data_IF_000247378391
#
_entry.id   IF_000247378391
#
_cell.length_a   1.000
_cell.length_b   1.000
_cell.length_c   1.000
_cell.angle_alpha   90.00
_cell.angle_beta   90.00
_cell.angle_gamma   90.00
#
_symmetry.space_group_name_H-M   'P 1'
#
loop_
_entity.id
_entity.type
_entity.pdbx_description
1 polymer ?
#
# COMPACT_ATOMS: atom_id res chain seq x y z
N UNK A 1 -61.60 -14.19 33.03
CA UNK A 1 -61.34 -13.07 31.40
C UNK A 1 -60.30 -13.17 30.76
N UNK A 2 -60.88 -13.66 29.76
CA UNK A 2 -60.34 -14.61 29.18
C UNK A 2 -59.66 -14.30 27.47
N UNK A 3 -58.15 -15.25 27.56
CA UNK A 3 -57.01 -14.88 26.82
C UNK A 3 -57.45 -15.51 25.39
N UNK A 4 -57.68 -14.60 24.07
CA UNK A 4 -57.74 -15.27 22.60
C UNK A 4 -56.41 -15.91 22.63
N UNK A 5 -56.38 -17.00 21.37
CA UNK A 5 -55.87 -18.00 20.57
C UNK A 5 -55.17 -17.68 19.65
N UNK A 6 -54.09 -17.73 19.60
CA UNK A 6 -53.23 -17.36 18.23
C UNK A 6 -53.31 -18.68 17.56
N UNK A 7 -53.83 -18.09 16.36
CA UNK A 7 -53.84 -18.74 15.02
C UNK A 7 -52.36 -18.73 14.43
N UNK A 8 -51.79 -20.21 14.43
CA UNK A 8 -50.72 -20.23 13.66
C UNK A 8 -51.09 -20.86 12.62
N UNK A 9 -50.83 -19.99 11.26
CA UNK A 9 -50.87 -20.37 9.69
C UNK A 9 -49.57 -21.08 9.28
N UNK A 10 -49.78 -22.23 9.02
CA UNK A 10 -48.78 -23.42 8.13
C UNK A 10 -48.47 -22.72 6.91
N UNK A 11 -47.36 -22.23 5.96
CA UNK A 11 -47.30 -22.49 5.00
C UNK A 11 -45.99 -23.67 4.51
N UNK A 12 -47.08 -24.26 3.71
CA UNK A 12 -46.40 -25.62 2.97
C UNK A 12 -45.63 -25.21 1.95
N UNK A 13 -44.51 -24.99 1.90
CA UNK A 13 -43.73 -25.14 0.51
C UNK A 13 -43.80 -26.04 -0.18
N UNK A 14 -44.40 -26.00 -1.67
CA UNK A 14 -43.97 -26.90 -2.87
C UNK A 14 -43.05 -26.89 -3.41
N UNK A 15 -41.79 -27.95 -3.01
CA UNK A 15 -40.35 -27.97 -3.92
C UNK A 15 -40.98 -28.28 -5.58
N UNK A 16 -40.68 -27.48 -6.44
CA UNK A 16 -41.00 -27.99 -7.92
C UNK A 16 -39.09 -28.45 -8.60
N UNK A 17 -39.19 -29.35 -8.24
CA UNK A 17 -37.47 -29.73 -9.44
C UNK A 17 -37.96 -29.49 -10.67
N UNK A 18 -36.93 -28.52 -11.59
CA UNK A 18 -36.78 -28.86 -12.85
C UNK A 18 -35.34 -29.13 -13.29
N UNK A 19 -35.15 -30.09 -14.01
CA UNK A 19 -34.50 -30.67 -14.84
C UNK A 19 -33.20 -29.77 -15.56
N UNK A 20 -32.24 -29.43 -15.53
CA UNK A 20 -31.10 -28.69 -16.05
C UNK A 20 -30.50 -30.08 -17.06
N UNK A 21 -30.90 -30.00 -18.45
CA UNK A 21 -30.21 -30.44 -19.70
C UNK A 21 -28.98 -29.94 -19.84
N UNK A 22 -28.22 -30.27 -19.95
CA UNK A 22 -26.97 -29.59 -20.40
C UNK A 22 -26.85 -29.98 -22.03
N UNK A 23 -26.25 -29.15 -22.82
CA UNK A 23 -25.93 -29.85 -24.05
C UNK A 23 -24.08 -30.43 -24.14
N UNK A 24 -24.49 -31.49 -25.09
CA UNK A 24 -22.98 -31.90 -24.79
C UNK A 24 -21.90 -31.81 -25.93
N UNK A 25 -20.98 -31.13 -25.72
CA UNK A 25 -20.28 -30.08 -26.91
C UNK A 25 -19.15 -31.48 -27.35
N UNK A 26 -19.31 -31.66 -28.59
CA UNK A 26 -18.70 -32.61 -29.62
C UNK A 26 -17.04 -32.17 -29.61
N UNK A 27 -16.06 -32.85 -29.39
CA UNK A 27 -14.69 -32.51 -29.43
C UNK A 27 -14.26 -33.12 -31.07
N UNK A 28 -13.96 -32.37 -31.73
CA UNK A 28 -13.08 -32.95 -32.79
C UNK A 28 -11.62 -32.38 -32.92
N UNK A 29 -11.02 -33.91 -32.79
CA UNK A 29 -9.61 -33.91 -32.79
C UNK A 29 -9.16 -34.01 -34.29
N UNK A 30 -7.66 -32.82 -34.82
CA UNK A 30 -7.39 -33.40 -35.97
C UNK A 30 -5.73 -33.37 -35.39
N UNK A 31 -4.95 -34.13 -36.34
CA UNK A 31 -3.98 -34.66 -35.81
C UNK A 31 -2.69 -33.18 -36.73
N UNK A 32 -1.56 -33.49 -35.81
CA UNK A 32 -0.79 -32.28 -36.53
C UNK A 32 -0.02 -33.50 -37.98
N UNK A 33 0.38 -32.52 -38.82
CA UNK A 33 1.14 -32.78 -40.30
C UNK A 33 2.37 -32.14 -39.66
N UNK A 34 3.49 -33.12 -39.94
CA UNK A 34 4.87 -32.88 -40.33
C UNK A 34 5.34 -32.33 -41.44
N UNK A 35 6.19 -31.21 -41.35
CA UNK A 35 7.19 -30.76 -42.52
C UNK A 35 8.13 -30.37 -42.42
N UNK A 36 9.40 -31.44 -42.69
CA UNK A 36 10.63 -31.05 -42.56
C UNK A 36 11.44 -29.93 -43.85
N UNK A 37 12.17 -29.19 -43.78
CA UNK A 37 13.13 -28.91 -44.73
C UNK A 37 14.04 -27.55 -44.49
N UNK A 38 15.20 -27.92 -44.24
CA UNK A 38 16.62 -27.45 -44.59
C UNK A 38 16.77 -25.90 -45.06
N UNK A 39 17.97 -25.29 -44.46
CA UNK A 39 19.42 -25.24 -44.49
C UNK A 39 19.33 -24.42 -45.13
N UNK A 40 19.56 -22.87 -45.48
CA UNK A 40 20.98 -22.25 -46.56
C UNK A 40 21.65 -21.86 -45.03
N UNK A 41 23.35 -22.56 -45.63
CA UNK A 41 24.69 -21.68 -45.29
C UNK A 41 25.01 -20.75 -46.02
N UNK A 42 25.60 -19.16 -45.65
CA UNK A 42 26.42 -18.41 -46.56
C UNK A 42 27.05 -17.67 -45.46
N UNK A 43 28.10 -17.78 -45.08
CA UNK A 43 29.44 -17.79 -45.51
C UNK A 43 29.91 -16.50 -45.47
N UNK A 44 30.50 -15.75 -44.64
CA UNK A 44 31.85 -14.80 -44.63
C UNK A 44 31.84 -13.70 -45.37
N UNK A 45 32.64 -12.72 -44.66
CA UNK A 45 34.22 -12.07 -44.80
C UNK A 45 34.28 -11.25 -44.32
N UNK A 46 35.65 -11.62 -43.64
CA UNK A 46 36.40 -10.66 -43.25
C UNK A 46 37.38 -9.47 -43.98
N UNK A 47 37.22 -8.44 -42.94
CA UNK A 47 38.52 -7.52 -43.54
C UNK A 47 38.98 -6.86 -42.00
N UNK A 48 40.06 -6.80 -40.79
CA UNK A 48 41.15 -6.30 -41.18
C UNK A 48 41.56 -4.45 -40.22
N UNK A 49 42.61 -5.15 -39.22
CA UNK A 49 43.39 -4.20 -38.53
C UNK A 49 43.37 -2.91 -39.05
N UNK A 50 43.86 -2.47 -38.27
CA UNK A 50 45.23 -0.94 -37.75
C UNK A 50 45.18 -0.58 -36.21
N UNK A 51 46.33 -1.43 -35.75
CA UNK A 51 47.28 -0.81 -34.70
C UNK A 51 47.83 0.36 -35.09
N UNK A 52 47.76 1.10 -34.06
CA UNK A 52 48.92 2.24 -33.94
C UNK A 52 49.80 2.78 -32.26
N UNK A 53 50.10 2.23 -32.18
CA UNK A 53 51.26 3.04 -30.81
C UNK A 53 52.30 3.83 -31.26
N UNK A 54 52.09 4.41 -30.31
CA UNK A 54 53.41 5.62 -30.69
C UNK A 54 53.79 5.72 -28.73
N UNK A 55 55.06 6.05 -28.46
CA UNK A 55 55.72 5.55 -27.79
C UNK A 55 56.27 7.24 -27.25
N UNK A 56 56.76 7.49 -26.40
CA UNK A 56 58.11 8.57 -26.48
C UNK A 56 57.57 9.53 -25.07
N UNK A 57 58.71 9.75 -24.20
CA UNK A 57 59.74 9.33 -23.86
C UNK A 57 60.04 10.14 -22.30
N UNK A 58 60.38 9.29 -21.30
CA UNK A 58 62.05 9.64 -20.17
C UNK A 58 62.16 11.03 -19.85
N UNK A 59 62.44 11.50 -18.90
CA UNK A 59 63.69 11.75 -18.35
C UNK A 59 63.76 11.28 -17.04
N UNK A 60 65.06 11.39 -16.91
CA UNK A 60 65.32 11.49 -15.13
C UNK A 60 65.96 12.22 -14.17
N UNK A 61 66.19 12.16 -13.19
CA UNK A 61 67.39 12.15 -12.70
C UNK A 61 66.99 11.76 -11.17
N UNK A 62 67.67 11.40 -10.53
CA UNK A 62 69.02 11.24 -9.60
C UNK A 62 68.95 11.36 -8.13
N UNK A 63 68.84 10.61 -7.34
CA UNK A 63 69.67 10.10 -6.21
C UNK A 63 69.54 11.32 -5.04
N UNK A 64 69.42 10.62 -3.52
CA UNK A 64 70.54 10.10 -3.12
C UNK A 64 70.44 9.22 -1.58
N UNK A 65 70.77 8.12 -1.15
CA UNK A 65 71.02 7.56 -0.16
C UNK A 65 70.09 8.03 1.27
N UNK A 66 69.41 6.94 1.71
CA UNK A 66 70.31 6.19 3.24
C UNK A 66 69.75 5.48 4.01
N UNK A 67 69.65 4.26 4.48
CA UNK A 67 69.64 3.65 5.65
C UNK A 67 68.01 2.71 6.03
N UNK A 68 68.85 1.72 6.21
CA UNK A 68 68.16 0.56 6.99
C UNK A 68 67.48 0.85 8.19
N UNK A 69 66.18 0.15 8.36
CA UNK A 69 65.47 -1.43 9.26
C UNK A 69 65.15 -1.56 8.69
N UNK A 70 65.11 -3.10 8.98
CA UNK A 70 64.29 -4.56 8.77
C UNK A 70 62.96 -4.49 9.30
N UNK A 71 61.87 -4.16 9.11
CA UNK A 71 60.94 -4.41 9.84
C UNK A 71 60.08 -5.39 8.65
N UNK A 72 60.35 -7.07 9.45
CA UNK A 72 59.35 -7.93 8.75
C UNK A 72 57.52 -7.52 8.76
N UNK A 73 56.93 -7.09 8.08
CA UNK A 73 55.75 -7.47 8.02
C UNK A 73 54.85 -8.41 6.96
N UNK A 74 54.67 -9.57 7.88
CA UNK A 74 53.55 -10.23 7.67
C UNK A 74 52.13 -9.47 6.85
N UNK A 75 52.56 -9.62 5.12
CA UNK A 75 51.25 -9.12 4.63
C UNK A 75 50.18 -10.52 4.80
N UNK A 76 49.31 -9.92 5.83
CA UNK A 76 48.02 -10.61 5.43
C UNK A 76 47.30 -10.25 4.28
N UNK A 77 47.17 -11.29 3.17
CA UNK A 77 46.59 -10.79 2.17
C UNK A 77 44.93 -11.16 2.75
N UNK A 78 44.36 -9.65 2.86
CA UNK A 78 43.00 -9.58 2.79
C UNK A 78 42.83 -9.85 1.47
N UNK A 79 41.90 -11.34 1.09
CA UNK A 79 40.86 -11.51 0.08
C UNK A 79 40.05 -10.68 -0.31
N UNK A 80 39.97 -9.94 -0.84
CA UNK A 80 38.93 -9.29 -1.13
C UNK A 80 37.89 -10.19 -1.59
N UNK A 81 36.62 -10.04 -1.20
CA UNK A 81 35.67 -10.82 -1.57
C UNK A 81 34.45 -10.28 -2.63
N UNK A 82 34.65 -10.53 -3.91
CA UNK A 82 34.26 -10.20 -4.87
C UNK A 82 32.52 -10.04 -4.07
N UNK A 83 32.36 -8.57 -3.86
CA UNK A 83 30.47 -8.39 -3.72
C UNK A 83 30.23 -8.79 -5.22
N UNK A 84 29.77 -9.77 -5.02
CA UNK A 84 28.73 -9.85 -6.47
C UNK A 84 27.63 -8.77 -6.68
N UNK A 85 27.44 -7.65 -7.35
CA UNK A 85 26.76 -7.17 -7.78
C UNK A 85 25.16 -7.60 -8.17
N UNK A 86 24.30 -7.56 -6.95
CA UNK A 86 23.34 -8.19 -7.39
C UNK A 86 22.02 -7.37 -8.15
N UNK A 87 22.40 -7.72 -9.61
CA UNK A 87 21.11 -6.97 -10.47
C UNK A 87 20.11 -7.39 -10.23
N UNK A 88 18.67 -6.71 -9.91
CA UNK A 88 17.53 -6.97 -10.09
C UNK A 88 16.94 -7.27 -11.18
N UNK A 89 16.23 -8.25 -12.24
CA UNK A 89 15.89 -7.82 -13.32
C UNK A 89 14.79 -7.96 -13.12
N UNK A 90 13.67 -6.85 -13.82
CA UNK A 90 12.34 -6.30 -13.54
C UNK A 90 11.66 -6.33 -15.04
N UNK A 91 10.52 -7.23 -15.24
CA UNK A 91 10.13 -7.82 -16.23
C UNK A 91 9.46 -6.95 -16.44
N UNK A 92 8.29 -6.21 -15.06
CA UNK A 92 7.51 -5.20 -15.52
C UNK A 92 7.55 -4.22 -16.02
N UNK A 93 6.67 -3.52 -16.46
CA UNK A 93 6.35 -2.38 -16.91
C UNK A 93 6.05 -1.14 -16.07
N UNK A 94 7.10 -0.37 -15.72
CA UNK A 94 6.25 0.85 -15.06
C UNK A 94 5.62 2.02 -15.39
N UNK A 95 5.45 2.35 -16.91
CA UNK A 95 4.66 3.07 -16.95
C UNK A 95 3.67 2.21 -18.59
N UNK A 96 2.48 2.79 -18.59
CA UNK A 96 1.11 2.46 -19.24
C UNK A 96 0.47 3.78 -19.83
N UNK A 97 -0.09 3.34 -21.26
CA UNK A 97 -0.58 4.20 -21.58
C UNK A 97 -2.70 3.86 -21.18
N UNK A 98 -3.12 4.97 -21.48
CA UNK A 98 -4.86 4.50 -21.25
C UNK A 98 -5.63 4.11 -20.36
N UNK A 99 -4.98 4.53 -18.95
CA UNK A 99 -4.79 3.61 -17.68
C UNK A 99 -6.23 4.04 -17.26
N UNK A 100 -7.30 4.75 -17.49
CA UNK A 100 -8.90 5.24 -17.30
C UNK A 100 -9.75 4.82 -18.35
N UNK A 101 -9.30 3.98 -19.22
CA UNK A 101 -10.06 3.07 -20.04
C UNK A 101 -11.02 2.27 -19.09
N UNK A 102 -12.79 2.29 -19.39
CA UNK A 102 -13.48 1.66 -18.88
C UNK A 102 -13.88 2.30 -17.16
N UNK A 103 -13.05 3.24 -16.85
CA UNK A 103 -13.40 3.88 -15.83
C UNK A 103 -14.87 4.35 -15.71
N UNK A 104 -15.61 3.98 -14.39
CA UNK A 104 -16.92 4.68 -14.13
C UNK A 104 -16.93 5.84 -13.07
N UNK A 105 -17.21 6.96 -12.95
CA UNK A 105 -16.48 8.28 -13.76
C UNK A 105 -17.48 8.99 -12.73
N UNK A 106 -19.27 8.93 -13.17
CA UNK A 106 -20.57 10.01 -13.08
C UNK A 106 -20.51 10.22 -11.90
N UNK A 107 -20.34 9.73 -10.44
CA UNK A 107 -20.32 9.62 -8.99
C UNK A 107 -19.14 10.25 -8.15
N UNK A 108 -17.85 10.51 -9.00
CA UNK A 108 -16.60 10.68 -8.49
C UNK A 108 -16.65 12.04 -8.65
N UNK A 109 -15.71 12.77 -7.57
CA UNK A 109 -15.93 13.89 -7.46
C UNK A 109 -14.93 14.69 -8.44
N UNK A 110 -15.05 15.40 -9.46
CA UNK A 110 -14.28 15.62 -10.62
C UNK A 110 -13.06 16.33 -10.41
N UNK A 111 -13.00 17.22 -9.20
CA UNK A 111 -11.60 18.30 -8.87
C UNK A 111 -10.68 17.29 -8.53
N UNK A 112 -11.07 16.53 -7.10
CA UNK A 112 -10.42 14.72 -6.98
C UNK A 112 -9.93 14.22 -8.25
N UNK A 113 -10.72 13.49 -8.73
CA UNK A 113 -10.41 12.94 -9.99
C UNK A 113 -9.45 13.50 -10.77
N UNK A 114 -9.19 14.70 -11.80
CA UNK A 114 -8.45 15.44 -12.69
C UNK A 114 -7.20 15.77 -11.74
N UNK A 115 -6.96 16.20 -10.47
CA UNK A 115 -5.68 16.04 -9.79
C UNK A 115 -5.36 14.49 -9.61
N UNK A 116 -6.01 13.65 -9.03
CA UNK A 116 -5.83 12.14 -9.61
C UNK A 116 -5.09 11.64 -10.75
N UNK A 117 -5.60 12.15 -11.89
CA UNK A 117 -5.30 11.42 -13.41
C UNK A 117 -3.86 12.34 -13.44
N UNK A 118 -3.85 14.02 -13.12
CA UNK A 118 -2.41 14.25 -13.11
C UNK A 118 -1.29 13.72 -12.62
N UNK A 119 -1.50 13.67 -11.39
CA UNK A 119 -1.03 13.15 -9.95
C UNK A 119 -0.28 11.52 -10.82
N UNK A 120 -0.65 10.79 -11.19
CA UNK A 120 -0.30 9.53 -11.92
C UNK A 120 0.29 9.21 -12.84
N UNK A 121 -0.34 10.54 -13.86
CA UNK A 121 0.18 10.51 -15.40
C UNK A 121 0.37 9.44 -16.08
N UNK A 122 1.46 8.54 -16.27
CA UNK A 122 1.72 7.36 -17.55
C UNK A 122 2.43 6.33 -16.50
N UNK A 123 2.23 6.94 -14.76
CA UNK A 123 3.37 5.41 -14.21
C UNK A 123 1.84 4.47 -14.15
N UNK A 124 2.66 3.18 -14.67
CA UNK A 124 1.73 1.77 -14.06
C UNK A 124 1.31 1.77 -12.92
N UNK A 125 0.05 2.62 -12.71
CA UNK A 125 -0.87 2.34 -11.49
C UNK A 125 -1.81 2.66 -11.10
N UNK A 126 -2.62 3.10 -9.82
CA UNK A 126 -3.87 3.58 -9.34
C UNK A 126 -3.52 4.17 -8.61
N UNK A 127 -4.62 5.39 -8.25
CA UNK A 127 -5.15 6.03 -7.27
C UNK A 127 -6.36 6.18 -6.79
N UNK A 128 -6.51 6.04 -5.16
CA UNK A 128 -7.62 6.15 -5.02
C UNK A 128 -7.78 6.87 -3.56
N UNK A 129 -8.78 7.90 -3.65
CA UNK A 129 -9.15 9.25 -3.18
C UNK A 129 -10.15 8.98 -1.98
N UNK A 130 -10.41 8.80 -0.76
CA UNK A 130 -11.55 8.43 -0.16
C UNK A 130 -11.63 9.41 1.18
N UNK A 131 -13.03 10.30 1.34
CA UNK A 131 -13.85 10.58 2.60
C UNK A 131 -13.54 9.93 3.51
N UNK A 132 -12.36 9.94 4.55
CA UNK A 132 -12.61 9.01 5.83
C UNK A 132 -14.11 9.25 7.06
N UNK A 133 -14.59 10.41 6.75
CA UNK A 133 -15.42 10.63 7.52
C UNK A 133 -17.26 9.59 7.12
N UNK A 134 -17.11 9.31 5.76
CA UNK A 134 -17.95 8.33 4.93
C UNK A 134 -17.42 7.17 4.68
N UNK A 135 -16.52 6.82 4.25
CA UNK A 135 -16.42 5.65 3.12
C UNK A 135 -16.44 6.15 2.01
N UNK A 136 -17.15 7.13 1.65
CA UNK A 136 -17.11 7.50 -0.23
C UNK A 136 -15.77 7.93 -0.21
N UNK A 137 -15.64 6.50 -2.02
CA UNK A 137 -14.45 6.84 -2.59
C UNK A 137 -14.95 8.14 -3.44
N UNK A 138 -13.52 9.08 -3.34
CA UNK A 138 -13.83 10.61 -4.20
C UNK A 138 -13.55 10.51 -5.95
N UNK A 139 -12.66 9.64 -5.47
CA UNK A 139 -11.73 9.20 -7.15
C UNK A 139 -10.90 7.84 -6.72
N UNK A 140 -11.48 6.90 -7.91
CA UNK A 140 -10.79 5.90 -8.51
C UNK A 140 -10.08 6.03 -9.89
N UNK A 141 -8.64 6.22 -9.93
CA UNK A 141 -8.15 6.29 -11.23
C UNK A 141 -7.65 4.85 -11.42
N UNK A 142 -7.81 4.37 -12.53
CA UNK A 142 -7.26 2.76 -13.32
C UNK A 142 -8.14 1.87 -12.33
N UNK A 143 -9.86 1.57 -12.12
CA UNK A 143 -10.49 1.05 -11.66
C UNK A 143 -9.83 -0.41 -11.75
N UNK A 144 -9.56 -1.05 -12.52
CA UNK A 144 -9.20 -2.25 -13.17
C UNK A 144 -8.32 -2.55 -12.21
N UNK A 145 -7.15 -1.73 -11.93
CA UNK A 145 -5.99 -2.23 -11.30
C UNK A 145 -6.17 -2.02 -9.26
N UNK A 146 -7.21 -0.74 -9.00
CA UNK A 146 -7.75 -0.70 -7.76
C UNK A 146 -8.56 -2.15 -7.15
N UNK A 147 -9.13 -2.80 -8.14
CA UNK A 147 -9.97 -3.48 -7.95
C UNK A 147 -9.49 -5.13 -7.84
N UNK A 148 -8.07 -4.60 -8.15
CA UNK A 148 -7.67 -6.11 -8.43
C UNK A 148 -7.43 -6.98 -7.30
N UNK A 149 -7.08 -7.95 -7.38
CA UNK A 149 -6.89 -9.26 -6.14
C UNK A 149 -5.33 -8.63 -5.50
N UNK A 150 -4.90 -7.37 -5.78
CA UNK A 150 -3.67 -6.27 -4.76
C UNK A 150 -2.42 -7.22 -5.10
N UNK A 151 -1.91 -6.92 -4.35
CA UNK A 151 -0.20 -7.27 -4.39
C UNK A 151 0.57 -7.18 -2.62
N UNK A 152 1.39 -8.38 -2.56
CA UNK A 152 2.17 -7.54 -1.44
C UNK A 152 2.31 -6.76 -0.80
N UNK A 153 2.09 -5.92 0.25
CA UNK A 153 1.60 -4.66 1.25
C UNK A 153 3.05 -4.21 1.51
N UNK A 154 3.69 -5.06 0.98
CA UNK A 154 5.45 -4.61 1.85
C UNK A 154 5.61 -4.28 3.24
N UNK A 155 5.76 -3.05 3.51
CA UNK A 155 6.32 -2.30 4.82
C UNK A 155 4.80 -1.25 5.20
N UNK A 156 3.90 -1.26 3.95
CA UNK A 156 2.34 -0.74 4.65
C UNK A 156 1.60 -1.63 5.95
N UNK A 157 1.97 -2.74 5.65
CA UNK A 157 1.45 -3.74 7.08
C UNK A 157 1.72 -2.94 8.34
N UNK A 158 3.17 -2.91 8.21
CA UNK A 158 3.55 -2.11 9.81
C UNK A 158 2.66 -1.17 10.52
N UNK A 159 1.48 -0.21 9.52
CA UNK A 159 0.60 0.54 10.44
C UNK A 159 -0.48 -0.81 11.79
N UNK A 160 -0.43 -1.52 10.41
CA UNK A 160 -1.55 -2.65 10.97
C UNK A 160 -0.99 -3.53 12.68
N UNK A 161 -0.33 -3.79 11.82
CA UNK A 161 1.10 -4.29 13.30
C UNK A 161 1.44 -3.55 14.21
N UNK A 162 1.42 -2.11 13.82
CA UNK A 162 1.58 -1.30 15.06
C UNK A 162 0.67 -1.14 16.44
N UNK A 163 -0.74 -1.03 15.37
CA UNK A 163 -1.85 -0.91 16.32
C UNK A 163 -2.11 -2.28 17.29
N UNK A 164 -1.63 -3.35 16.64
CA UNK A 164 -2.16 -5.07 16.98
C UNK A 164 -1.23 -4.80 18.21
N UNK A 165 0.48 -4.50 18.00
CA UNK A 165 0.82 -4.13 19.39
C UNK A 165 0.76 -2.77 20.74
N UNK A 166 0.25 -2.15 20.27
CA UNK A 166 -0.31 -1.60 20.98
C UNK A 166 -1.41 -1.90 21.71
N UNK A 167 -2.70 -2.18 21.18
CA UNK A 167 -3.81 -2.66 21.67
C UNK A 167 -3.33 -4.37 22.45
N UNK A 168 -2.40 -4.57 22.29
CA UNK A 168 -1.72 -5.82 23.32
C UNK A 168 -0.78 -5.27 24.59
N UNK A 169 -0.82 -3.96 24.30
CA UNK A 169 0.65 -3.85 25.20
C UNK A 169 1.75 -4.41 24.83
N UNK A 170 2.48 -4.93 24.19
CA UNK A 170 3.61 -5.32 23.56
C UNK A 170 4.26 -4.45 23.02
N UNK A 171 4.62 -3.18 23.32
CA UNK A 171 5.33 -2.61 23.30
C UNK A 171 3.81 -0.92 23.79
N UNK A 172 4.62 0.18 24.05
CA UNK A 172 4.16 1.93 23.69
C UNK A 172 4.77 2.28 22.46
N UNK A 173 4.84 4.19 22.65
CA UNK A 173 5.69 4.29 21.86
C UNK A 173 6.81 4.55 21.97
N UNK A 174 7.17 4.70 23.06
CA UNK A 174 8.36 5.04 23.92
C UNK A 174 9.21 4.00 24.06
N UNK A 175 8.69 2.66 23.75
CA UNK A 175 9.22 1.36 23.93
C UNK A 175 10.81 1.10 23.53
N UNK A 176 11.89 1.08 23.91
CA UNK A 176 12.79 0.47 22.71
C UNK A 176 13.20 -0.98 22.60
N UNK A 177 13.33 -1.34 21.56
CA UNK A 177 12.55 -2.45 21.16
C UNK A 177 14.70 -2.58 20.93
N UNK A 178 15.20 -3.86 21.42
CA UNK A 178 16.46 -4.40 21.13
C UNK A 178 17.16 -4.49 20.03
N UNK A 179 17.57 -4.24 18.82
CA UNK A 179 17.82 -4.73 17.46
C UNK A 179 19.57 -5.37 17.45
N UNK A 180 20.00 -5.09 18.60
CA UNK A 180 21.61 -5.54 18.60
C UNK A 180 22.27 -5.22 19.94
N UNK A 181 23.43 -5.32 20.31
CA UNK A 181 24.03 -5.72 21.38
C UNK A 181 23.97 -3.74 21.50
N UNK A 182 24.01 -3.00 21.28
CA UNK A 182 23.79 -1.40 21.12
C UNK A 182 22.67 -0.53 20.46
N UNK A 183 22.17 -1.13 19.46
CA UNK A 183 21.26 -0.66 18.91
C UNK A 183 19.68 -0.64 19.55
N UNK A 184 18.96 0.51 19.85
CA UNK A 184 17.62 0.00 20.09
C UNK A 184 16.67 1.18 19.23
N UNK A 185 15.79 0.96 19.45
CA UNK A 185 14.66 1.79 18.35
C UNK A 185 13.60 1.79 19.13
N UNK A 186 12.49 3.37 18.95
CA UNK A 186 11.06 3.37 19.73
C UNK A 186 10.31 3.39 18.49
N UNK A 187 8.86 3.16 18.48
CA UNK A 187 7.72 2.95 17.27
C UNK A 187 7.81 4.28 16.25
N UNK A 188 8.06 5.65 17.06
CA UNK A 188 8.06 6.63 16.02
C UNK A 188 9.16 6.74 15.18
N UNK A 189 10.55 6.29 15.43
CA UNK A 189 11.83 6.02 14.35
C UNK A 189 11.46 4.94 13.53
N UNK A 190 10.88 3.94 14.24
CA UNK A 190 10.97 2.22 13.73
C UNK A 190 9.80 2.98 12.15
N UNK A 191 8.72 3.65 12.07
CA UNK A 191 7.57 3.62 11.09
C UNK A 191 8.11 4.37 10.56
N UNK A 192 8.95 5.20 10.93
CA UNK A 192 9.70 7.16 10.13
C UNK A 192 10.32 6.41 8.97
N UNK A 193 11.38 5.47 9.97
CA UNK A 193 12.71 4.74 8.76
C UNK A 193 11.86 3.48 8.17
N UNK A 194 10.69 3.07 8.52
CA UNK A 194 10.60 1.91 8.18
C UNK A 194 10.72 0.92 8.23
N UNK A 195 11.75 0.42 9.67
CA UNK A 195 12.85 -0.54 10.03
C UNK A 195 12.31 -1.85 10.46
N UNK A 196 12.80 -2.56 9.12
CA UNK A 196 12.29 -4.11 9.18
C UNK A 196 12.10 -4.74 10.24
N UNK A 197 13.43 -4.67 11.06
CA UNK A 197 14.17 -5.71 12.33
C UNK A 197 13.49 -5.43 13.39
N UNK A 198 12.36 -3.54 13.53
CA UNK A 198 12.16 -3.53 14.70
C UNK A 198 10.85 -4.41 14.80
N UNK A 199 10.00 -4.03 13.03
CA UNK A 199 8.45 -4.80 13.09
C UNK A 199 8.65 -6.41 13.28
N UNK A 200 9.61 -6.84 12.67
CA UNK A 200 9.87 -8.76 12.58
C UNK A 200 10.23 -9.35 14.29
N UNK A 201 11.07 -7.92 15.15
CA UNK A 201 10.80 -8.70 16.43
C UNK A 201 9.71 -8.28 17.35
N UNK A 202 8.69 -7.14 16.85
CA UNK A 202 7.54 -7.00 17.67
C UNK A 202 7.05 -8.18 17.00
N UNK A 203 7.00 -8.42 15.44
CA UNK A 203 5.83 -9.31 15.33
C UNK A 203 5.77 -11.16 15.67
N UNK A 204 7.34 -11.19 15.69
CA UNK A 204 7.29 -12.50 16.74
C UNK A 204 6.93 -12.44 18.65
N UNK A 205 7.09 -10.88 19.06
CA UNK A 205 6.33 -11.40 20.42
C UNK A 205 4.91 -10.58 20.31
N UNK A 206 4.12 -10.35 19.32
CA UNK A 206 2.71 -10.45 19.22
C UNK A 206 2.24 -12.03 18.96
N UNK A 207 3.51 -13.16 18.08
CA UNK A 207 2.59 -13.99 17.29
C UNK A 207 1.60 -13.85 16.54
N UNK A 208 1.38 -15.22 15.49
CA UNK A 208 0.19 -15.28 14.32
C UNK A 208 -1.26 -14.87 14.83
N UNK A 209 -1.41 -15.31 15.83
CA UNK A 209 -3.06 -15.42 16.28
C UNK A 209 -3.04 -13.80 16.50
N UNK A 210 -2.33 -13.36 17.52
CA UNK A 210 -2.74 -11.79 17.33
C UNK A 210 -2.67 -11.01 16.28
N UNK A 211 -1.23 -11.42 15.82
CA UNK A 211 -1.92 -10.37 14.50
C UNK A 211 -3.30 -10.55 13.67
N UNK A 212 -2.72 -12.24 13.24
CA UNK A 212 -4.69 -12.46 11.96
C UNK A 212 -5.26 -12.01 12.88
N UNK A 213 -5.84 -12.11 13.93
CA UNK A 213 -7.19 -11.15 14.88
C UNK A 213 -7.08 -9.92 14.26
N UNK A 214 -5.98 -8.79 14.79
CA UNK A 214 -6.07 -7.77 14.31
C UNK A 214 -5.96 -7.39 13.56
N UNK A 215 -5.02 -8.19 12.02
CA UNK A 215 -5.53 -7.58 10.72
C UNK A 215 -6.55 -7.74 10.10
N UNK A 216 -7.34 -9.08 10.60
CA UNK A 216 -9.05 -9.05 10.27
C UNK A 216 -9.86 -8.17 10.70
N UNK A 217 -9.34 -7.53 12.15
CA UNK A 217 -10.38 -6.41 12.45
C UNK A 217 -10.19 -5.48 11.99
N UNK A 218 -9.30 -4.99 11.73
CA UNK A 218 -8.85 -4.12 10.47
C UNK A 218 -8.94 -3.78 8.91
N UNK A 219 -9.81 -5.03 8.73
CA UNK A 219 -10.54 -5.35 7.62
C UNK A 219 -9.89 -6.20 6.70
N UNK A 220 -8.74 -6.71 6.73
CA UNK A 220 -7.68 -7.00 5.49
C UNK A 220 -8.01 -8.51 5.62
N UNK A 221 -8.29 -9.39 4.13
CA UNK A 221 -8.68 -10.56 3.97
C UNK A 221 -10.53 -10.37 3.98
N UNK A 222 -11.03 -9.43 3.93
CA UNK A 222 -12.30 -9.20 3.53
C UNK A 222 -12.30 -8.17 2.53
N UNK A 223 -13.61 -7.55 2.02
CA UNK A 223 -13.84 -7.09 0.75
C UNK A 223 -13.92 -5.22 1.68
N UNK A 224 -13.28 -4.53 1.06
CA UNK A 224 -13.41 -3.09 1.91
C UNK A 224 -14.94 -2.14 1.18
N UNK A 225 -15.25 -2.98 -0.21
CA UNK A 225 -16.46 -2.30 -0.39
C UNK A 225 -17.58 -2.24 -0.09
N UNK A 226 -18.77 -2.00 -0.31
CA UNK A 226 -20.02 -2.50 0.14
C UNK A 226 -20.79 -2.54 -1.85
N UNK A 227 -21.08 -3.74 -2.09
CA UNK A 227 -21.58 -3.91 -3.79
C UNK A 227 -20.40 -3.20 -4.57
N UNK A 228 -19.29 -3.07 -4.63
CA UNK A 228 -18.39 -2.47 -5.69
C UNK A 228 -18.40 -3.59 -6.73
N UNK A 229 -18.70 -3.45 -7.88
CA UNK A 229 -18.58 -4.59 -8.84
C UNK A 229 -16.61 -4.39 -9.38
N UNK A 230 -16.99 -5.84 -9.59
CA UNK A 230 -15.27 -6.13 -9.72
C UNK A 230 -14.40 -5.83 -8.64
N UNK A 231 -14.84 -5.68 -7.65
CA UNK A 231 -13.92 -5.92 -6.37
C UNK A 231 -13.38 -7.27 -6.21
N UNK A 232 -12.05 -7.39 -6.09
CA UNK A 232 -11.45 -8.72 -5.71
C UNK A 232 -11.13 -8.77 -4.37
N UNK A 233 -11.23 -9.96 -3.51
CA UNK A 233 -10.39 -10.19 -2.18
C UNK A 233 -9.09 -10.09 -2.36
N UNK A 234 -8.34 -9.18 -1.68
CA UNK A 234 -6.74 -9.57 -0.81
C UNK A 234 -6.68 -11.03 -0.22
N UNK A 235 -5.64 -11.79 -0.10
CA UNK A 235 -5.21 -12.14 0.63
C UNK A 235 -5.06 -12.30 2.07
N UNK A 236 -5.16 -12.76 2.91
CA UNK A 236 -4.44 -13.50 4.59
C UNK A 236 -4.59 -14.38 4.72
N UNK A 237 -3.42 -15.32 5.00
CA UNK A 237 -3.12 -16.62 5.24
C UNK A 237 -3.94 -17.10 6.40
N UNK A 238 -4.26 -18.11 6.90
CA UNK A 238 -4.43 -18.60 7.72
C UNK A 238 -3.86 -19.21 8.75
N UNK A 239 -2.83 -19.63 8.05
CA UNK A 239 -1.87 -20.18 8.97
C UNK A 239 -0.30 -19.29 8.90
N UNK A 240 0.77 -19.36 9.92
CA UNK A 240 2.09 -18.69 9.53
C UNK A 240 2.42 -19.75 9.11
N UNK A 241 3.41 -18.51 8.03
CA UNK A 241 4.52 -18.61 7.24
C UNK A 241 5.74 -19.48 8.06
N UNK A 242 6.01 -20.58 7.44
CA UNK A 242 7.31 -21.10 7.78
C UNK A 242 8.40 -20.63 8.29
N UNK A 243 9.06 -20.89 9.28
CA UNK A 243 9.93 -20.25 9.95
C UNK A 243 11.31 -20.31 9.09
N UNK A 244 11.36 -21.23 8.07
CA UNK A 244 12.17 -21.04 7.13
C UNK A 244 12.27 -20.21 6.18
N UNK A 245 11.18 -19.31 5.96
CA UNK A 245 11.21 -18.17 5.39
C UNK A 245 10.79 -16.60 6.15
N UNK A 246 10.81 -17.17 7.53
CA UNK A 246 10.95 -16.04 8.11
C UNK A 246 9.87 -15.75 8.94
N UNK A 247 8.72 -16.89 9.02
CA UNK A 247 7.72 -16.88 10.13
C UNK A 247 6.95 -15.39 10.20
N UNK A 248 6.01 -15.24 11.29
CA UNK A 248 5.53 -14.06 11.67
C UNK A 248 6.11 -12.77 11.47
N UNK A 249 7.28 -12.68 11.75
CA UNK A 249 8.47 -12.44 11.72
C UNK A 249 8.33 -11.20 10.40
N UNK A 250 8.60 -11.96 9.35
CA UNK A 250 8.46 -11.44 7.54
C UNK A 250 6.68 -11.24 7.13
N UNK A 251 6.05 -11.75 7.66
CA UNK A 251 4.78 -11.25 7.55
C UNK A 251 4.32 -9.81 8.15
N UNK A 252 4.54 -9.47 9.15
CA UNK A 252 4.81 -8.47 10.02
C UNK A 252 5.85 -7.38 9.42
N UNK A 253 6.78 -7.52 9.11
CA UNK A 253 7.85 -6.61 8.38
C UNK A 253 8.02 -6.17 6.98
N UNK A 254 7.55 -7.65 5.81
CA UNK A 254 6.77 -7.07 4.48
C UNK A 254 5.85 -7.81 3.85
N UNK A 255 5.35 -7.66 4.91
CA UNK A 255 3.76 -8.23 4.26
C UNK A 255 3.85 -9.83 3.30
N UNK A 256 4.78 -11.09 3.72
CA UNK A 256 5.12 -12.09 3.43
C UNK A 256 3.76 -12.61 3.21
N UNK A 257 3.31 -13.80 2.50
CA UNK A 257 1.97 -14.42 2.30
C UNK A 257 0.71 -13.56 2.39
N UNK A 258 0.87 -12.24 2.52
CA UNK A 258 -0.27 -11.32 2.38
C UNK A 258 -0.27 -10.37 1.27
N UNK A 259 -1.18 -10.41 0.77
CA UNK A 259 -2.06 -9.95 -0.52
C UNK A 259 -3.04 -8.77 0.20
N UNK A 260 -3.10 -7.27 -0.32
CA UNK A 260 -3.48 -6.30 -0.34
C UNK A 260 -4.25 -5.51 -1.22
N UNK A 261 -5.36 -5.10 -1.00
CA UNK A 261 -6.19 -4.29 -2.50
C UNK A 261 -5.81 -2.87 -1.74
N UNK A 262 -5.63 -2.30 -2.80
CA UNK A 262 -5.65 -0.38 -2.62
C UNK A 262 -6.57 -0.03 -2.02
N UNK A 263 -7.89 -0.91 -2.10
CA UNK A 263 -8.87 -0.66 -1.37
C UNK A 263 -8.91 -0.52 0.16
N UNK A 264 -8.45 -1.63 0.46
CA UNK A 264 -8.32 -2.50 1.80
C UNK A 264 -7.37 -1.20 2.42
N UNK A 265 -5.91 -1.02 2.30
CA UNK A 265 -5.12 0.02 2.63
C UNK A 265 -6.05 1.33 2.95
N UNK A 266 -6.98 1.47 2.00
CA UNK A 266 -7.64 2.59 1.30
C UNK A 266 -8.53 2.98 3.07
N UNK A 267 -9.33 1.61 3.61
CA UNK A 267 -10.46 1.56 4.45
C UNK A 267 -9.33 1.36 5.65
N UNK A 268 -8.63 0.57 6.04
CA UNK A 268 -7.40 0.91 6.71
C UNK A 268 -7.40 2.57 7.58
N UNK A 269 -6.33 3.47 6.45
CA UNK A 269 -5.94 4.90 6.44
C UNK A 269 -7.18 5.56 6.73
N UNK A 270 -8.39 5.21 6.47
CA UNK A 270 -9.69 6.10 6.84
C UNK A 270 -9.96 6.06 7.95
N UNK A 271 -10.04 4.72 8.69
CA UNK A 271 -10.52 4.20 9.84
C UNK A 271 -9.36 4.96 11.00
N UNK A 272 -7.93 5.14 10.41
CA UNK A 272 -6.95 5.85 11.34
C UNK A 272 -7.55 7.28 11.02
N UNK A 273 -7.52 8.15 10.08
CA UNK A 273 -8.25 9.14 10.06
C UNK A 273 -9.10 9.70 10.63
N UNK A 274 -10.01 8.57 10.67
CA UNK A 274 -11.49 9.31 11.10
C UNK A 274 -11.59 9.05 13.28
N UNK A 275 -10.28 8.28 13.58
CA UNK A 275 -10.39 7.99 14.88
C UNK A 275 -11.33 6.52 15.22
N UNK A 276 -11.13 5.92 14.13
CA UNK A 276 -11.35 4.31 14.40
C UNK A 276 -12.79 3.59 14.03
N UNK A 277 -13.12 4.84 13.11
CA UNK A 277 -14.16 3.68 12.31
C UNK A 277 -14.04 3.24 11.14
N UNK A 278 -13.95 1.94 11.01
CA UNK A 278 -13.80 1.32 10.18
C UNK A 278 -15.46 1.28 9.13
N UNK A 279 -14.96 2.11 7.73
CA UNK A 279 -16.47 2.07 6.90
C UNK A 279 -15.90 0.88 5.88
N UNK A 280 -17.66 0.78 5.48
CA UNK A 280 -17.47 0.07 3.77
C UNK A 280 -17.43 0.93 2.68
N UNK A 281 -16.03 1.35 2.26
CA UNK A 281 -15.69 2.44 1.18
C UNK A 281 -17.06 2.03 0.10
N UNK A 282 -17.66 2.90 -0.34
CA UNK A 282 -18.67 3.46 -1.28
C UNK A 282 -18.37 3.81 -2.39
N UNK A 283 -18.74 3.29 -3.68
CA UNK A 283 -18.10 4.11 -5.40
C UNK A 283 -19.29 4.26 -5.75
N UNK A 284 -20.34 5.71 -5.38
CA UNK A 284 -21.26 5.65 -6.11
C UNK A 284 -20.89 5.98 -8.09
N UNK A 285 -22.05 5.45 -8.55
CA UNK A 285 -21.99 5.46 -9.69
C UNK A 285 -22.44 5.93 -10.91
N UNK A 286 -23.61 6.83 -10.19
CA UNK A 286 -24.46 8.14 -10.64
C UNK A 286 -24.93 9.45 -9.94
N UNK A 287 -25.28 10.42 -10.20
CA UNK A 287 -25.55 11.17 -9.24
C UNK A 287 -26.55 11.42 -8.36
N UNK A 288 -27.45 10.15 -8.93
CA UNK A 288 -28.79 10.03 -7.76
C UNK A 288 -28.17 9.23 -6.70
N UNK A 289 -26.93 8.35 -7.02
CA UNK A 289 -25.99 7.81 -5.90
C UNK A 289 -25.82 8.57 -4.79
N UNK A 290 -24.92 9.47 -5.78
CA UNK A 290 -24.22 10.39 -5.09
C UNK A 290 -24.90 11.57 -4.20
N UNK A 291 -26.34 12.32 -4.66
CA UNK A 291 -27.42 12.45 -3.70
C UNK A 291 -28.21 11.63 -2.61
N UNK A 292 -28.23 10.79 -2.66
CA UNK A 292 -28.84 10.09 -2.11
C UNK A 292 -27.39 9.11 -0.85
N UNK A 293 -26.51 9.72 -1.10
CA UNK A 293 -25.19 8.81 -0.08
C UNK A 293 -25.41 8.28 1.31
N UNK A 294 -25.40 7.29 1.87
CA UNK A 294 -25.38 7.02 3.18
C UNK A 294 -24.08 6.43 3.47
N UNK A 295 -23.35 6.52 5.15
CA UNK A 295 -22.33 6.29 5.06
C UNK A 295 -22.70 4.75 5.41
N UNK A 296 -21.88 3.74 4.99
CA UNK A 296 -22.28 2.36 6.14
C UNK A 296 -21.01 1.80 7.07
N UNK A 297 -21.43 1.86 8.15
CA UNK A 297 -20.13 1.24 9.19
C UNK A 297 -19.91 -0.19 9.07
N UNK A 298 -18.68 -0.71 9.01
CA UNK A 298 -18.49 -1.95 8.46
C UNK A 298 -18.07 -2.61 10.32
N UNK A 299 -17.41 -1.65 11.18
CA UNK A 299 -17.50 -1.57 12.26
C UNK A 299 -16.49 -0.77 13.20
N UNK A 300 -16.67 -0.71 14.46
CA UNK A 300 -16.22 0.24 14.97
C UNK A 300 -14.62 -0.12 15.77
N UNK A 301 -13.40 0.32 15.79
CA UNK A 301 -12.46 -0.15 16.55
C UNK A 301 -11.82 0.51 17.38
N UNK A 302 -11.88 -0.31 18.33
CA UNK A 302 -11.05 0.51 19.94
C UNK A 302 -9.59 0.95 19.59
N UNK A 303 -9.16 1.95 18.66
CA UNK A 303 -7.90 2.13 18.35
C UNK A 303 -7.70 3.80 18.46
N UNK A 304 -8.67 4.54 18.63
CA UNK A 304 -8.46 6.18 19.00
C UNK A 304 -8.01 6.74 20.10
N UNK A 305 -7.50 5.88 21.31
CA UNK A 305 -6.66 6.22 22.16
C UNK A 305 -4.95 5.54 21.53
N UNK A 306 -4.64 4.87 20.34
CA UNK A 306 -3.47 4.83 19.81
C UNK A 306 -3.37 5.18 18.81
N UNK A 307 -4.25 5.83 18.00
CA UNK A 307 -3.78 6.98 17.19
C UNK A 307 -2.70 7.90 17.19
N UNK A 308 -2.34 8.92 18.18
CA UNK A 308 -1.57 9.74 18.60
C UNK A 308 -0.42 8.59 18.77
N UNK A 309 0.25 7.81 18.87
CA UNK A 309 1.06 6.71 19.41
C UNK A 309 1.56 6.87 18.38
N UNK A 310 0.58 6.62 16.78
CA UNK A 310 1.60 6.14 15.67
C UNK A 310 1.48 7.20 14.87
N UNK A 311 0.75 8.55 14.79
CA UNK A 311 0.58 9.23 14.10
C UNK A 311 2.03 10.31 13.78
N UNK A 312 2.64 10.39 15.12
CA UNK A 312 4.29 10.81 14.87
C UNK A 312 5.15 9.85 14.09
N UNK A 313 5.06 8.96 13.65
CA UNK A 313 5.80 7.91 13.38
C UNK A 313 5.64 8.13 11.72
N UNK A 314 4.12 8.29 11.86
CA UNK A 314 3.61 8.66 9.98
C UNK A 314 3.89 9.82 9.83
N UNK A 315 4.02 10.80 10.72
CA UNK A 315 3.99 12.21 10.12
C UNK A 315 5.71 12.23 9.96
N UNK A 316 6.84 11.38 10.41
CA UNK A 316 8.32 11.05 10.27
C UNK A 316 8.21 10.61 9.47
N UNK A 317 7.62 9.92 8.48
CA UNK A 317 7.99 9.12 7.45
C UNK A 317 7.64 9.99 6.29
N UNK A 318 7.05 11.04 6.29
CA UNK A 318 7.05 12.59 5.20
C UNK A 318 7.55 13.10 5.73
N UNK A 319 7.98 13.95 6.89
CA UNK A 319 9.15 14.77 7.13
C UNK A 319 10.62 14.15 6.67
N UNK A 320 10.92 13.46 7.04
CA UNK A 320 12.23 13.17 7.09
C UNK A 320 12.49 11.58 6.87
N UNK A 321 11.48 10.52 6.74
CA UNK A 321 11.54 9.48 6.48
C UNK A 321 11.67 8.76 5.16
N UNK A 322 10.99 7.69 4.88
CA UNK A 322 10.88 7.40 4.06
C UNK A 322 9.63 7.88 2.66
N UNK A 323 8.79 8.73 2.86
CA UNK A 323 7.84 9.18 2.32
C UNK A 323 8.29 10.22 1.88
N UNK A 324 9.66 11.38 2.57
CA UNK A 324 9.96 12.98 2.28
C UNK A 324 9.89 12.69 0.61
N UNK A 325 10.00 12.20 -0.28
CA UNK A 325 9.26 12.64 -1.35
C UNK A 325 8.36 13.61 -2.07
N UNK A 326 7.05 13.05 -0.79
CA UNK A 326 5.96 13.66 -0.93
C UNK A 326 6.15 15.60 -0.78
N UNK A 327 7.12 15.72 0.55
CA UNK A 327 7.59 17.29 0.47
C UNK A 327 7.85 18.22 -0.82
N UNK A 328 8.78 17.49 -1.54
CA UNK A 328 8.97 18.04 -2.95
C UNK A 328 7.93 18.95 -3.47
N UNK A 329 6.48 18.33 -3.54
CA UNK A 329 5.63 18.94 -3.90
C UNK A 329 4.78 20.09 -3.41
N UNK A 330 4.69 19.20 -1.97
CA UNK A 330 3.40 19.61 -1.56
C UNK A 330 4.36 19.91 0.67
N UNK A 331 3.71 21.09 1.29
CA UNK A 331 4.32 21.31 2.62
C UNK A 331 3.27 22.03 2.91
N UNK A 332 2.34 22.76 2.67
CA UNK A 332 1.28 23.39 3.18
C UNK A 332 0.70 22.93 3.91
N UNK A 333 -0.15 21.61 4.15
CA UNK A 333 -0.78 20.96 5.03
C UNK A 333 -0.41 19.56 5.87
N UNK A 334 -0.35 19.58 6.80
CA UNK A 334 0.07 18.42 7.38
C UNK A 334 -0.03 16.61 6.39
N UNK A 335 1.16 15.94 6.18
CA UNK A 335 0.16 14.72 5.57
C UNK A 335 0.79 13.71 6.28
N UNK A 336 -0.01 12.17 7.03
CA UNK A 336 0.51 10.99 7.93
C UNK A 336 0.48 10.13 6.61
N UNK A 337 1.69 9.12 6.59
CA UNK A 337 1.52 8.06 5.87
C UNK A 337 2.65 6.85 6.30
N UNK A 338 2.44 6.21 5.06
CA UNK A 338 3.70 5.10 5.55
C UNK A 338 3.57 4.32 3.80
N UNK A 339 5.05 4.33 3.22
CA UNK A 339 5.29 3.74 2.43
C UNK A 339 5.27 2.29 2.40
N UNK A 340 5.62 1.72 0.84
CA UNK A 340 5.81 0.37 1.21
C UNK A 340 6.16 0.08 -0.26
N UNK A 341 7.55 -0.82 -0.39
CA UNK A 341 8.02 -1.52 -1.38
C UNK A 341 8.94 -2.48 -1.28
N UNK A 342 8.50 -3.60 -2.33
CA UNK A 342 9.21 -4.68 -2.78
C UNK A 342 9.05 -5.16 -3.75
N UNK A 343 9.47 -6.65 -4.20
CA UNK A 343 9.43 -7.11 -5.57
C UNK A 343 8.89 -8.72 -5.23
N UNK A 344 8.26 -8.89 -6.18
CA UNK A 344 8.25 -10.59 -6.42
C UNK A 344 7.86 -10.66 -7.46
N UNK A 345 8.47 -12.04 -8.21
CA UNK A 345 8.43 -12.73 -9.25
C UNK A 345 8.61 -11.73 -10.55
N UNK A 346 9.65 -10.74 -10.47
CA UNK A 346 10.39 -9.55 -11.12
C UNK A 346 9.53 -8.60 -11.41
N UNK A 347 7.77 -8.53 -10.67
CA UNK A 347 7.83 -7.12 -10.54
C UNK A 347 7.89 -6.64 -9.12
N UNK A 348 8.46 -4.87 -9.49
CA UNK A 348 8.37 -4.09 -8.29
C UNK A 348 6.98 -3.26 -7.93
N UNK A 349 7.07 -3.22 -6.40
CA UNK A 349 5.76 -2.98 -6.14
C UNK A 349 6.02 -1.60 -4.89
N UNK A 350 5.14 -0.38 -5.62
CA UNK A 350 5.56 1.12 -4.43
C UNK A 350 4.19 1.22 -4.21
N UNK A 351 3.88 1.50 -3.01
CA UNK A 351 3.06 1.60 -2.01
C UNK A 351 3.41 2.97 -1.14
N UNK A 352 2.11 3.66 -1.15
CA UNK A 352 1.68 4.51 -0.21
C UNK A 352 0.25 4.38 0.41
N UNK A 353 0.00 4.40 1.52
CA UNK A 353 -1.00 5.25 2.36
C UNK A 353 -1.22 6.36 3.40
N UNK A 354 -1.98 7.31 3.10
CA UNK A 354 -1.78 8.31 3.47
C UNK A 354 -3.38 9.34 3.92
N UNK A 355 -2.99 10.07 4.75
CA UNK A 355 -4.43 11.10 4.64
C UNK A 355 -3.64 12.66 5.06
N UNK A 356 -4.27 13.36 4.33
CA UNK A 356 -4.12 15.13 4.88
C UNK A 356 -4.92 15.28 5.93
N UNK A 357 -4.43 15.98 6.80
CA UNK A 357 -5.09 16.48 7.88
C UNK A 357 -5.38 18.03 7.99
N UNK A 358 -6.13 18.16 7.36
CA UNK A 358 -6.17 19.75 6.90
C UNK A 358 -7.11 20.62 7.64
N UNK A 359 -7.29 21.54 8.74
CA UNK A 359 -8.40 22.34 9.28
C UNK A 359 -9.83 22.09 8.84
N UNK A 360 -9.87 22.22 7.25
CA UNK A 360 -11.36 21.90 6.63
C UNK A 360 -12.25 20.29 6.47
N UNK A 361 -11.07 19.51 6.87
CA UNK A 361 -11.31 18.12 7.21
C UNK A 361 -10.24 17.22 6.46
N UNK A 362 -10.61 16.08 6.25
CA UNK A 362 -9.49 15.13 5.86
C UNK A 362 -9.47 14.53 4.13
N UNK A 363 -8.92 13.91 3.74
CA UNK A 363 -8.58 12.77 2.71
C UNK A 363 -7.47 11.65 2.58
N UNK A 364 -8.17 10.61 2.54
CA UNK A 364 -7.06 9.54 2.75
C UNK A 364 -6.73 9.47 0.85
N UNK A 365 -5.58 9.24 0.75
CA UNK A 365 -4.62 8.65 -0.60
C UNK A 365 -4.52 7.24 -0.67
N UNK A 366 -4.60 6.86 -1.72
CA UNK A 366 -3.55 5.31 -1.39
C UNK A 366 -3.24 5.22 -3.03
N UNK A 367 -2.01 4.88 -3.14
CA UNK A 367 -1.39 5.20 -4.44
C UNK A 367 -0.27 3.88 -4.69
N UNK A 368 -0.89 3.07 -5.49
CA UNK A 368 -0.40 1.69 -5.68
C UNK A 368 0.43 1.76 -7.67
N UNK A 369 1.92 1.23 -7.07
CA UNK A 369 2.65 1.30 -8.48
C UNK A 369 2.75 -0.09 -8.94
N UNK A 370 2.78 -0.82 -9.53
CA UNK A 370 3.57 -2.23 -10.14
C UNK A 370 4.39 -1.48 -11.60
N UNK A 371 5.65 -2.22 -11.34
CA UNK A 371 6.33 -2.85 -12.88
C UNK A 371 7.79 -2.88 -12.52
N UNK A 372 8.75 -2.29 -13.02
CA UNK A 372 10.43 -2.35 -13.09
C UNK A 372 10.53 -0.58 -11.92
N UNK A 373 11.89 -0.15 -12.81
CA UNK A 373 12.28 1.00 -11.99
C UNK A 373 11.75 2.28 -13.21
N UNK A 374 11.23 3.16 -12.76
CA UNK A 374 11.51 3.55 -11.09
C UNK A 374 10.20 3.40 -9.71
N UNK A 375 9.51 2.26 -10.28
CA UNK A 375 8.67 1.88 -9.32
C UNK A 375 8.83 1.73 -7.83
N UNK A 376 8.97 2.47 -6.77
CA UNK A 376 8.97 2.02 -5.34
C UNK A 376 8.15 3.49 -4.76
N UNK A 377 7.96 2.30 -3.29
CA UNK A 377 7.28 3.53 -2.59
C UNK A 377 7.45 5.13 -2.15
N UNK A 378 8.81 5.54 -2.49
CA UNK A 378 9.26 6.59 -2.56
C UNK A 378 8.42 7.94 -3.52
N UNK A 379 8.39 7.06 -4.73
CA UNK A 379 7.83 7.60 -5.84
C UNK A 379 6.17 7.51 -5.69
N UNK A 380 5.75 6.27 -5.25
CA UNK A 380 4.16 6.54 -4.75
C UNK A 380 4.08 8.05 -3.79
N UNK A 381 4.80 7.70 -2.82
CA UNK A 381 4.79 9.26 -2.19
C UNK A 381 4.93 10.66 -2.51
N UNK A 382 5.58 10.89 -3.84
CA UNK A 382 5.79 11.93 -4.71
C UNK A 382 4.80 12.29 -5.42
N UNK A 383 3.82 10.91 -5.83
CA UNK A 383 2.81 11.24 -6.14
C UNK A 383 1.58 11.71 -5.55
N UNK A 384 1.47 10.92 -4.28
CA UNK A 384 0.63 11.77 -3.35
C UNK A 384 0.87 13.08 -3.25
N UNK A 385 1.74 13.41 -2.96
CA UNK A 385 2.29 15.13 -2.96
C UNK A 385 1.36 15.89 -3.90
N UNK A 386 1.70 15.81 -5.44
CA UNK A 386 1.35 16.12 -6.23
C UNK A 386 -0.23 16.12 -6.72
N UNK A 387 -0.77 14.93 -6.17
CA UNK A 387 -2.29 15.27 -5.76
C UNK A 387 -3.37 16.07 -5.10
N UNK A 388 -1.72 15.91 -3.84
CA UNK A 388 -2.94 17.16 -2.60
C UNK A 388 -1.90 18.53 -2.98
N UNK A 389 -1.32 18.63 -3.57
CA UNK A 389 -0.81 19.69 -3.98
C UNK A 389 -1.63 20.49 -5.61
N UNK A 390 -1.98 19.87 -6.39
CA UNK A 390 -3.31 20.09 -7.20
C UNK A 390 -4.91 20.17 -6.81
N UNK A 391 -4.77 19.67 -5.81
CA UNK A 391 -5.98 19.93 -4.68
C UNK A 391 -6.04 21.17 -3.97
N UNK A 392 -4.61 21.59 -3.02
CA UNK A 392 -4.84 22.71 -2.71
C UNK A 392 -4.60 23.85 -3.62
N UNK A 393 -3.95 23.87 -4.70
CA UNK A 393 -4.21 24.93 -5.72
C UNK A 393 -5.78 25.07 -5.90
N UNK A 394 -6.50 24.43 -5.94
CA UNK A 394 -7.92 24.62 -6.25
C UNK A 394 -9.15 24.52 -5.51
N UNK A 395 -8.19 25.25 -4.17
CA UNK A 395 -9.28 25.33 -3.10
C UNK A 395 -9.94 24.04 -2.30
N UNK A 396 -9.53 22.97 -2.75
CA UNK A 396 -10.64 22.12 -2.20
C UNK A 396 -10.56 21.64 -0.65
N UNK A 397 -9.46 22.24 0.00
CA UNK A 397 -9.26 22.13 0.77
C UNK A 397 -9.93 23.83 2.19
N UNK A 398 -10.17 24.81 1.24
CA UNK A 398 -10.66 25.62 1.82
C UNK A 398 -12.50 25.45 1.87
N UNK A 399 -13.03 24.67 1.43
CA UNK A 399 -14.03 24.54 1.10
C UNK A 399 -14.65 23.39 1.17
N UNK A 400 -14.91 22.61 2.63
CA UNK A 400 -15.73 21.51 2.97
C UNK A 400 -17.10 21.82 3.45
N UNK A 401 -18.52 22.46 2.62
CA UNK A 401 -19.63 22.48 3.07
C UNK A 401 -19.74 21.12 4.67
N UNK A 402 -19.85 21.80 5.80
CA UNK A 402 -19.78 21.26 6.75
C UNK A 402 -21.69 20.30 6.93
N UNK A 403 -20.81 18.82 7.23
CA UNK A 403 -21.96 18.14 6.59
C UNK A 403 -23.13 18.15 7.18
N UNK A 404 -24.22 18.16 6.31
CA UNK A 404 -26.02 18.62 6.96
C UNK A 404 -26.08 17.75 8.16
N UNK A 405 -25.58 16.81 8.68
CA UNK A 405 -25.89 16.05 9.80
C UNK A 405 -25.09 16.85 11.37
N UNK A 406 -24.22 17.92 11.10
CA UNK A 406 -23.48 18.97 11.99
C UNK A 406 -24.19 19.61 12.63
N UNK A 407 -25.37 19.90 11.67
CA UNK A 407 -26.01 21.51 12.50
C UNK A 407 -26.93 20.66 13.82
N UNK A 408 -27.06 19.23 13.35
CA UNK A 408 -28.34 18.87 14.33
C UNK A 408 -27.61 18.57 16.11
N UNK A 409 -26.42 18.94 16.02
CA UNK A 409 -25.33 18.24 17.38
C UNK A 409 -25.67 19.71 18.14
N UNK A 410 -25.92 20.91 17.96
CA UNK A 410 -25.54 21.72 18.97
C UNK A 410 -26.99 23.05 18.78
N UNK A 411 -27.70 21.86 20.26
CA UNK A 411 -28.65 22.99 21.00
C UNK A 411 -28.26 22.85 22.13
N UNK A 412 -27.63 23.71 22.77
CA UNK A 412 -28.10 23.58 24.41
C UNK A 412 -28.91 23.49 24.93
N UNK A 413 -29.05 22.67 26.28
CA UNK A 413 -29.64 21.98 26.98
C UNK A 413 -30.25 23.78 27.88
N UNK A 414 -31.07 24.51 27.63
CA UNK A 414 -31.43 25.16 28.49
C UNK A 414 -31.90 25.07 29.77
N UNK A 415 -30.84 25.59 30.76
CA UNK A 415 -31.24 25.17 32.35
C UNK A 415 -32.48 25.89 32.25
N UNK A 416 -33.38 24.39 32.66
CA UNK A 416 -34.81 24.73 33.50
C UNK A 416 -34.50 25.46 35.14
N UNK A 417 -34.71 26.70 34.88
CA UNK A 417 -34.60 27.43 36.27
C UNK A 417 -35.54 27.04 37.21
N UNK A 418 -35.40 26.55 38.24
CA UNK A 418 -36.28 26.16 38.87
C UNK A 418 -36.25 27.55 39.90
N UNK A 419 -37.73 28.27 39.81
CA UNK A 419 -37.78 29.05 40.82
C UNK A 419 -39.12 28.53 41.56
N UNK A 420 -39.30 29.15 42.73
CA UNK A 420 -39.89 28.57 44.06
C UNK A 420 -41.56 28.50 43.96
#
# INVERSE_FOLDING_TARGET
MTFPRAIIVRFAAALLLIPFMAPAATISAHPPTHSSKKSAKVSESASAKKKMSVNRHSSKTAATRNHSTHVVATSKSRSSSKRHKYYERFSGNSFALDQTEGDITAGEDPVVRAAAIDALGNMNGTIVAIDPDSGRILAMVNQKMALSAGATPCSTIKVAVALAALSENVITKDTLVPLGKYYKVDLTTALAHSNNAYFEAVGRKLGFEKVSYYDRQFGLGELAGYNIPGEHLGTFPTQELDAKLGGVGKMCSFGESISLTPLQLGALMASIANGGTLYYLQHPTTPEQVANFTPKVKRRLDIGPLIPEISEGMSGAVEYGTARSLRTNFIEEPVLGKTGTCSKSGTRFGWFGSYADTQYGRIVTVVFLQGGRPTFGPKAAELAGHLYRNLYDHDYFAYKPAPINAQKRIAPATALEVTR
#
